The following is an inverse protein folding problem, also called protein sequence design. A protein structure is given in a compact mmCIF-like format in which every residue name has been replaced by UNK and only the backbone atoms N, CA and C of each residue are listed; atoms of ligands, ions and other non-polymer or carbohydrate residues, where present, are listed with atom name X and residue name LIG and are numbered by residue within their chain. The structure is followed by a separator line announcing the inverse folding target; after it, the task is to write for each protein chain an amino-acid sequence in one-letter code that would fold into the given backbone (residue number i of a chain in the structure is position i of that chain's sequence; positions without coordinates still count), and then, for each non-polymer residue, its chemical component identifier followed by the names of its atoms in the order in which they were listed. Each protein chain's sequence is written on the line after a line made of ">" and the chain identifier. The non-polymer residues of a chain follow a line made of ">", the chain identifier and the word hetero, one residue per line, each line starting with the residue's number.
data_IF_450647730875
#
_entry.id   IF_450647730875
#
_cell.length_a   1.000
_cell.length_b   1.000
_cell.length_c   1.000
_cell.angle_alpha   90.00
_cell.angle_beta   90.00
_cell.angle_gamma   90.00
#
_symmetry.space_group_name_H-M   'P 1'
#
loop_
_entity.id
_entity.type
_entity.pdbx_description
1 polymer ?
#
# COMPACT_ATOMS: atom_id res chain seq x y z
N UNK A 1 -31.17 1.40 -7.23
CA UNK A 1 -31.12 2.31 -5.94
C UNK A 1 -30.19 2.36 -4.79
N UNK A 2 -29.08 2.53 -5.14
CA UNK A 2 -28.31 2.68 -3.68
C UNK A 2 -28.69 3.29 -2.98
N UNK A 3 -29.45 2.55 -1.55
CA UNK A 3 -29.96 3.50 -0.42
C UNK A 3 -28.10 4.66 0.10
N UNK A 4 -28.61 5.80 0.36
CA UNK A 4 -27.94 6.45 1.10
C UNK A 4 -27.88 6.01 2.70
N UNK A 5 -26.98 5.75 3.32
CA UNK A 5 -26.15 4.97 4.49
C UNK A 5 -25.32 6.41 4.68
N UNK A 6 -26.24 7.40 5.40
CA UNK A 6 -25.87 8.88 6.07
C UNK A 6 -24.32 8.03 7.11
N UNK A 7 -23.49 8.39 6.76
CA UNK A 7 -22.15 8.49 7.94
C UNK A 7 -22.94 8.98 9.57
N UNK A 8 -22.64 8.04 10.48
CA UNK A 8 -22.98 7.93 11.19
C UNK A 8 -22.29 9.06 12.69
N UNK A 9 -21.50 9.38 11.95
CA UNK A 9 -20.18 10.05 12.52
C UNK A 9 -19.97 11.22 12.44
N UNK A 10 -20.09 12.27 12.69
CA UNK A 10 -19.76 13.52 11.98
C UNK A 10 -18.74 14.20 11.83
N UNK A 11 -17.64 13.61 12.74
CA UNK A 11 -15.82 14.07 12.09
C UNK A 11 -15.80 13.44 10.86
N UNK A 12 -15.93 12.12 10.61
CA UNK A 12 -16.13 11.40 9.11
C UNK A 12 -16.79 11.99 8.22
N UNK A 13 -18.24 12.42 8.65
CA UNK A 13 -18.82 12.46 7.93
C UNK A 13 -18.72 13.48 6.49
N UNK A 14 -17.65 14.31 6.19
CA UNK A 14 -16.89 14.88 5.05
C UNK A 14 -16.37 14.62 4.53
N UNK A 15 -15.56 13.41 5.51
CA UNK A 15 -14.20 12.52 4.05
C UNK A 15 -14.87 11.29 3.56
N UNK A 16 -15.94 10.68 4.25
CA UNK A 16 -17.14 9.75 3.93
C UNK A 16 -17.80 10.47 2.16
N UNK A 17 -18.08 11.74 2.41
CA UNK A 17 -18.86 12.38 1.34
C UNK A 17 -17.66 12.33 -0.15
N UNK A 18 -16.38 13.10 0.56
CA UNK A 18 -15.33 12.82 -0.52
C UNK A 18 -14.86 11.77 -1.01
N UNK A 19 -14.98 11.00 -0.63
CA UNK A 19 -14.39 9.40 -0.72
C UNK A 19 -15.50 8.82 -1.97
N UNK A 20 -16.98 9.33 -1.04
CA UNK A 20 -18.00 8.66 -2.58
C UNK A 20 -17.91 9.23 -3.73
N UNK A 21 -17.69 10.78 -3.46
CA UNK A 21 -17.88 11.79 -5.21
C UNK A 21 -16.59 11.34 -5.65
N UNK A 22 -15.49 10.40 -5.30
CA UNK A 22 -14.17 10.10 -5.84
C UNK A 22 -14.91 8.79 -6.30
N UNK A 23 -15.77 7.69 -5.64
CA UNK A 23 -15.29 6.41 -6.05
C UNK A 23 -16.75 6.24 -7.46
N UNK A 24 -17.48 7.08 -7.83
CA UNK A 24 -18.24 7.61 -8.60
C UNK A 24 -17.88 7.97 -9.84
N UNK A 25 -16.03 8.48 -9.73
CA UNK A 25 -15.59 8.84 -10.70
C UNK A 25 -14.67 7.21 -10.87
N UNK A 26 -14.48 6.28 -10.27
CA UNK A 26 -13.30 5.10 -10.70
C UNK A 26 -13.54 4.76 -12.00
N UNK A 27 -12.70 4.23 -12.57
CA UNK A 27 -12.40 3.72 -13.62
C UNK A 27 -13.52 2.92 -13.94
N UNK A 28 -14.46 2.63 -15.07
CA UNK A 28 -15.49 1.23 -15.69
C UNK A 28 -14.33 0.71 -16.51
N UNK A 29 -15.25 -0.58 -16.67
CA UNK A 29 -14.46 -1.77 -17.56
C UNK A 29 -13.94 -1.20 -19.11
N UNK A 30 -14.78 0.15 -19.47
CA UNK A 30 -14.19 0.55 -20.97
C UNK A 30 -13.30 1.46 -20.94
N UNK A 31 -13.07 2.07 -19.56
CA UNK A 31 -11.22 2.43 -19.56
C UNK A 31 -10.50 1.74 -19.48
N UNK A 32 -10.59 0.75 -18.88
CA UNK A 32 -9.52 -0.22 -18.76
C UNK A 32 -9.13 -0.91 -20.07
N UNK A 33 -10.65 -0.95 -20.92
CA UNK A 33 -10.35 -2.01 -21.98
C UNK A 33 -9.37 -0.78 -23.00
N UNK A 34 -9.91 0.76 -23.26
CA UNK A 34 -9.03 1.63 -23.98
C UNK A 34 -7.45 2.02 -23.36
N UNK A 35 -7.14 1.69 -22.27
CA UNK A 35 -6.23 1.79 -21.63
C UNK A 35 -4.81 0.19 -22.28
N UNK A 36 -6.04 -0.60 -22.22
CA UNK A 36 -4.99 -2.24 -22.82
C UNK A 36 -4.87 -2.15 -24.15
N UNK A 37 -5.67 -1.45 -24.93
CA UNK A 37 -5.88 -1.46 -26.40
C UNK A 37 -4.54 0.04 -26.66
N UNK A 38 -3.91 0.64 -25.78
CA UNK A 38 -2.82 1.89 -25.88
C UNK A 38 -1.75 1.43 -26.32
N UNK A 39 -0.96 1.83 -27.41
CA UNK A 39 0.12 1.55 -28.03
C UNK A 39 1.56 2.03 -27.51
N UNK A 40 0.99 3.07 -26.73
CA UNK A 40 2.21 3.91 -26.57
C UNK A 40 1.81 4.68 -25.56
N UNK A 41 2.98 5.52 -24.59
CA UNK A 41 2.47 6.39 -23.69
C UNK A 41 1.52 7.62 -23.72
N UNK A 42 1.54 8.43 -24.79
CA UNK A 42 0.70 9.33 -25.60
C UNK A 42 -0.45 8.92 -25.63
N UNK A 43 -1.18 7.61 -26.28
CA UNK A 43 -2.18 6.93 -26.51
C UNK A 43 -2.85 7.16 -24.76
N UNK A 44 -2.16 6.73 -24.11
CA UNK A 44 -2.50 6.34 -22.50
C UNK A 44 -2.75 7.69 -22.01
N UNK A 45 -2.17 8.58 -22.20
CA UNK A 45 -2.42 10.07 -21.20
C UNK A 45 -3.73 10.25 -22.23
N UNK A 46 -3.92 10.28 -23.44
CA UNK A 46 -5.34 10.47 -24.43
C UNK A 46 -6.41 9.88 -23.87
N UNK A 47 -5.93 8.90 -23.49
CA UNK A 47 -7.42 7.72 -22.99
C UNK A 47 -7.32 8.30 -21.49
N UNK A 48 -6.89 8.65 -20.36
CA UNK A 48 -6.73 9.36 -19.01
C UNK A 48 -7.29 10.44 -19.11
N UNK A 49 -7.23 11.68 -20.54
CA UNK A 49 -7.53 12.94 -20.40
C UNK A 49 -8.86 13.25 -20.24
N UNK A 50 -9.76 12.22 -20.13
CA UNK A 50 -11.28 12.84 -19.51
C UNK A 50 -11.64 11.93 -18.58
N UNK A 51 -11.03 11.73 -17.80
CA UNK A 51 -10.78 11.08 -16.26
C UNK A 51 -9.69 12.08 -15.10
N UNK A 52 -10.48 11.57 -13.77
CA UNK A 52 -9.60 12.43 -12.63
C UNK A 52 -7.92 12.68 -12.72
N UNK A 53 -7.61 11.60 -13.55
CA UNK A 53 -6.29 11.60 -14.03
C UNK A 53 -5.61 12.70 -15.03
N UNK A 54 -6.16 13.13 -15.87
CA UNK A 54 -5.89 14.05 -17.08
C UNK A 54 -6.53 15.26 -16.29
N UNK A 55 -6.56 15.59 -14.97
CA UNK A 55 -6.76 16.81 -14.37
C UNK A 55 -5.58 17.49 -13.46
N UNK A 56 -4.40 16.21 -13.46
CA UNK A 56 -3.48 16.50 -13.20
C UNK A 56 -2.56 16.52 -14.03
N UNK A 57 -2.76 17.29 -15.30
CA UNK A 57 -1.70 17.71 -16.27
C UNK A 57 -0.28 17.80 -15.82
N UNK A 58 -0.05 16.02 -16.18
CA UNK A 58 1.10 15.67 -16.06
C UNK A 58 1.85 15.49 -17.59
N UNK A 59 3.18 15.64 -17.46
CA UNK A 59 3.88 15.08 -19.29
C UNK A 59 4.24 13.82 -18.81
N UNK A 60 4.29 13.30 -18.06
CA UNK A 60 4.12 11.42 -18.48
C UNK A 60 2.93 10.90 -17.49
N UNK A 61 2.77 9.35 -17.78
CA UNK A 61 1.98 8.39 -16.97
C UNK A 61 2.57 8.40 -15.61
N UNK A 62 3.90 8.17 -15.18
CA UNK A 62 4.37 7.64 -13.94
C UNK A 62 4.15 8.97 -13.26
N UNK A 63 4.69 10.23 -13.54
CA UNK A 63 3.96 11.33 -12.95
C UNK A 63 3.01 11.66 -12.59
N UNK A 64 1.87 11.35 -13.86
CA UNK A 64 0.66 11.16 -13.36
C UNK A 64 0.29 10.17 -12.01
N UNK A 65 0.73 9.14 -12.66
CA UNK A 65 0.28 8.27 -10.79
C UNK A 65 0.92 8.69 -9.24
N UNK A 66 2.05 9.34 -9.44
CA UNK A 66 2.79 9.71 -8.31
C UNK A 66 2.05 10.80 -8.06
N UNK A 67 1.56 11.65 -8.77
CA UNK A 67 0.85 12.95 -8.68
C UNK A 67 -0.77 12.55 -7.48
N UNK A 68 -1.20 11.65 -8.40
CA UNK A 68 -2.77 10.84 -7.93
C UNK A 68 -2.38 10.31 -6.14
N UNK A 69 -1.44 9.69 -6.77
CA UNK A 69 -0.92 8.71 -4.61
C UNK A 69 -0.71 9.95 -4.26
N UNK A 70 0.25 11.04 -4.38
CA UNK A 70 0.32 11.78 -2.98
C UNK A 70 -0.80 12.92 -2.80
N UNK A 71 -1.98 12.73 -3.82
CA UNK A 71 -3.25 13.43 -3.52
C UNK A 71 -4.27 12.79 -2.25
N UNK A 72 -4.20 11.24 -2.66
CA UNK A 72 -4.65 10.24 -1.79
C UNK A 72 -3.89 10.24 -0.66
N UNK A 73 -2.63 10.39 -0.25
CA UNK A 73 -2.13 10.47 1.29
C UNK A 73 -2.03 11.55 1.61
N UNK A 74 -2.23 12.68 0.83
CA UNK A 74 -2.34 13.92 1.88
C UNK A 74 -4.09 14.02 2.01
N UNK A 75 -4.89 13.49 1.24
CA UNK A 75 -6.08 13.37 1.57
C UNK A 75 -6.62 12.36 2.59
N UNK A 76 -5.57 11.26 3.09
CA UNK A 76 -5.93 10.19 4.36
C UNK A 76 -5.48 10.83 5.49
N UNK A 77 -4.34 11.59 5.39
CA UNK A 77 -3.11 12.47 6.58
C UNK A 77 -3.96 13.46 7.09
N UNK A 78 -5.07 13.83 6.19
CA UNK A 78 -5.48 15.27 6.50
C UNK A 78 -7.21 14.72 7.38
N UNK A 79 -7.68 14.01 7.02
CA UNK A 79 -9.02 13.61 7.40
C UNK A 79 -8.97 12.03 8.36
N UNK A 80 -7.93 11.38 8.62
CA UNK A 80 -7.70 10.28 9.35
C UNK A 80 -7.14 10.27 10.24
N UNK A 81 -8.02 11.09 11.44
CA UNK A 81 -7.49 11.30 12.90
C UNK A 81 -6.99 10.52 13.64
N UNK A 82 -8.00 9.05 13.59
CA UNK A 82 -7.22 8.09 14.63
C UNK A 82 -6.33 7.50 13.92
N UNK A 83 -5.31 7.18 14.60
CA UNK A 83 -3.60 6.90 14.56
C UNK A 83 -4.19 5.28 14.47
N UNK A 84 -4.95 4.57 15.10
CA UNK A 84 -5.05 3.29 15.24
C UNK A 84 -5.78 3.04 13.79
N UNK A 85 -6.26 3.34 12.90
CA UNK A 85 -6.80 3.42 11.83
C UNK A 85 -5.86 3.66 10.58
N UNK A 86 -4.89 4.84 10.96
CA UNK A 86 -4.24 5.23 9.61
C UNK A 86 -2.95 4.32 10.29
N UNK A 87 -2.64 3.56 11.20
CA UNK A 87 -1.82 2.27 11.20
C UNK A 87 -1.71 1.40 10.48
N UNK A 88 -3.38 1.05 10.61
CA UNK A 88 -3.93 -0.32 9.65
C UNK A 88 -3.76 -0.17 8.30
N UNK A 89 -3.72 0.82 7.93
CA UNK A 89 -3.61 1.32 6.09
C UNK A 89 -2.30 1.02 5.60
N UNK A 90 -1.20 1.15 7.06
CA UNK A 90 0.40 0.71 6.76
C UNK A 90 0.76 -0.79 6.61
N UNK A 91 -0.42 -1.13 7.72
CA UNK A 91 -0.30 -3.00 7.72
C UNK A 91 0.76 -3.81 6.51
N UNK A 92 -0.34 -3.58 4.93
CA UNK A 92 0.27 -4.36 3.93
C UNK A 92 1.61 -4.05 3.38
N UNK A 93 2.32 -2.41 4.13
CA UNK A 93 3.59 -2.34 3.50
C UNK A 93 4.08 -2.83 4.42
N UNK A 94 3.72 -2.68 5.41
CA UNK A 94 5.12 -3.60 7.35
C UNK A 94 4.73 -4.81 6.95
N UNK A 95 3.55 -5.64 5.88
CA UNK A 95 3.83 -7.06 5.91
C UNK A 95 4.94 -7.41 4.77
N UNK A 96 4.61 -6.46 3.63
CA UNK A 96 5.63 -6.53 2.23
C UNK A 96 7.07 -6.15 3.08
N UNK A 97 7.45 -5.55 3.75
CA UNK A 97 8.99 -5.55 4.46
C UNK A 97 9.55 -6.54 5.35
N UNK A 98 8.27 -6.95 5.99
CA UNK A 98 8.29 -8.31 7.32
C UNK A 98 9.09 -9.14 5.95
N UNK A 99 8.39 -9.25 4.81
CA UNK A 99 8.70 -10.84 3.96
C UNK A 99 10.26 -10.33 3.37
N UNK A 100 10.49 -9.04 2.78
CA UNK A 100 11.75 -8.73 2.57
C UNK A 100 12.60 -9.00 3.40
N UNK A 101 12.28 -8.45 4.62
CA UNK A 101 13.57 -8.94 5.99
C UNK A 101 13.72 -10.39 6.01
N UNK A 102 12.51 -11.34 6.38
CA UNK A 102 12.74 -12.70 6.66
C UNK A 102 13.16 -13.20 5.18
N UNK A 103 13.25 -13.22 3.93
CA UNK A 103 13.75 -13.38 2.90
C UNK A 103 15.12 -12.98 2.98
N UNK A 104 16.28 -12.13 2.99
CA UNK A 104 17.02 -11.48 3.80
C UNK A 104 17.93 -12.42 4.29
N UNK A 105 17.40 -12.78 5.82
CA UNK A 105 17.70 -13.07 6.91
C UNK A 105 17.94 -14.81 6.37
N UNK A 106 16.88 -15.59 5.27
CA UNK A 106 17.58 -16.82 5.07
C UNK A 106 18.81 -16.70 3.83
N UNK A 107 19.18 -15.49 3.99
CA UNK A 107 20.26 -15.49 2.78
C UNK A 107 19.86 -15.02 1.13
N UNK A 108 18.33 -14.91 0.62
CA UNK A 108 17.93 -14.27 -0.16
C UNK A 108 18.64 -12.78 -0.62
N UNK A 109 19.11 -13.45 -1.95
CA UNK A 109 19.85 -12.07 -2.80
C UNK A 109 18.03 -11.59 -3.36
N UNK A 110 17.84 -9.87 -2.78
CA UNK A 110 17.02 -9.31 -2.45
C UNK A 110 17.35 -8.13 -2.66
N UNK A 111 16.57 -7.55 -3.77
CA UNK A 111 17.10 -6.10 -4.15
C UNK A 111 16.21 -5.04 -3.01
N UNK A 112 17.79 -3.83 -2.85
CA UNK A 112 17.14 -2.70 -1.69
C UNK A 112 15.97 -1.82 -2.02
N UNK A 113 14.97 -2.07 -3.33
CA UNK A 113 14.31 -1.18 -3.80
C UNK A 113 13.08 -1.89 -3.48
N UNK A 114 13.26 -3.46 -3.29
CA UNK A 114 12.07 -3.85 -3.05
C UNK A 114 11.21 -3.29 -1.09
N UNK A 115 12.21 -2.88 -0.96
CA UNK A 115 11.92 -2.09 1.09
C UNK A 115 10.78 -0.79 0.30
N UNK A 116 9.79 -0.81 1.13
CA UNK A 116 9.09 0.02 1.04
C UNK A 116 9.47 1.35 1.82
N UNK A 117 10.10 2.77 1.72
CA UNK A 117 10.16 3.86 2.46
C UNK A 117 9.15 4.34 3.21
N UNK A 118 7.93 3.87 2.46
CA UNK A 118 6.95 5.09 2.99
C UNK A 118 6.30 4.53 4.06
N UNK A 119 6.69 3.96 5.30
CA UNK A 119 6.09 3.58 6.71
C UNK A 119 7.42 4.07 7.26
N UNK A 120 6.63 3.90 9.05
CA UNK A 120 7.25 4.49 10.11
C UNK A 120 8.37 3.11 10.28
N UNK A 121 8.19 2.18 9.51
CA UNK A 121 9.47 0.88 10.11
C UNK A 121 10.94 1.34 8.91
N UNK A 122 12.14 1.38 9.69
CA UNK A 122 12.88 0.80 8.26
C UNK A 122 14.06 -0.05 8.87
N UNK A 123 14.92 -0.64 7.55
CA UNK A 123 15.44 -1.54 7.62
C UNK A 123 16.21 -2.51 8.80
N UNK A 124 16.80 -1.27 9.70
CA UNK A 124 17.12 -1.25 10.74
C UNK A 124 16.51 -1.98 11.75
N UNK A 125 15.75 -1.79 11.88
CA UNK A 125 14.41 -1.82 12.66
C UNK A 125 13.81 -3.12 12.96
N UNK A 126 14.06 -3.79 11.50
CA UNK A 126 13.95 -5.58 11.02
C UNK A 126 15.32 -6.52 11.80
N UNK A 127 16.19 -5.45 11.18
CA UNK A 127 17.34 -6.29 11.66
C UNK A 127 17.63 -6.65 13.35
N UNK A 128 16.99 -5.44 13.98
CA UNK A 128 17.25 -5.48 15.33
C UNK A 128 16.44 -6.45 15.91
N UNK A 129 14.81 -6.24 15.55
CA UNK A 129 14.47 -7.31 15.43
C UNK A 129 14.52 -8.80 15.68
N UNK A 130 15.14 -9.07 14.23
CA UNK A 130 15.95 -10.35 14.32
C UNK A 130 16.40 -11.02 14.98
N UNK A 131 17.73 -9.90 15.26
CA UNK A 131 18.98 -10.01 16.36
C UNK A 131 17.92 -10.34 17.34
N UNK A 132 17.00 -10.47 17.92
CA UNK A 132 16.48 -10.23 19.52
C UNK A 132 15.88 -8.85 19.95
N UNK A 133 16.11 -7.87 19.56
CA UNK A 133 16.63 -6.58 20.00
C UNK A 133 15.13 -6.09 20.20
N UNK A 134 14.94 -4.96 20.86
CA UNK A 134 14.16 -3.76 21.07
C UNK A 134 14.06 -2.52 19.66
N UNK A 135 13.23 -3.08 19.03
CA UNK A 135 13.14 -2.25 17.27
C UNK A 135 12.04 -1.74 17.24
N UNK A 136 11.45 -1.35 18.01
CA UNK A 136 9.97 -0.43 18.08
C UNK A 136 8.75 -0.86 16.95
N UNK A 137 8.95 -1.82 16.64
CA UNK A 137 8.21 -2.63 15.69
C UNK A 137 6.91 -2.97 16.11
N UNK A 138 5.35 -2.87 15.83
CA UNK A 138 4.36 -3.59 16.86
C UNK A 138 4.69 -5.10 16.98
N UNK A 139 4.49 -5.29 18.45
CA UNK A 139 4.79 -7.07 19.19
C UNK A 139 3.67 -8.02 17.89
N UNK A 140 2.97 -7.74 17.15
CA UNK A 140 2.37 -9.10 16.17
C UNK A 140 3.76 -9.25 15.20
N UNK A 141 4.43 -8.04 14.51
CA UNK A 141 5.44 -8.36 13.61
C UNK A 141 6.26 -9.35 14.06
N UNK A 142 6.96 -9.16 15.38
CA UNK A 142 7.86 -10.40 16.34
C UNK A 142 7.08 -11.64 16.37
N UNK A 143 5.85 -11.00 16.39
CA UNK A 143 5.04 -12.68 16.96
C UNK A 143 5.56 -13.50 15.07
N UNK A 144 4.48 -12.70 14.30
CA UNK A 144 4.54 -13.44 12.86
C UNK A 144 6.32 -13.76 12.40
N UNK A 145 7.28 -12.90 12.61
CA UNK A 145 8.53 -13.20 12.40
C UNK A 145 8.87 -14.33 12.74
N UNK A 146 9.05 -14.84 14.29
CA UNK A 146 9.17 -15.99 15.00
C UNK A 146 8.53 -16.99 14.56
N UNK A 147 7.13 -17.07 14.03
CA UNK A 147 6.50 -18.24 13.53
C UNK A 147 6.95 -18.65 12.09
N UNK A 148 7.49 -17.66 11.09
CA UNK A 148 8.26 -17.95 10.37
C UNK A 148 9.11 -18.65 10.18
N UNK A 149 10.18 -18.16 10.74
CA UNK A 149 11.19 -18.46 11.55
C UNK A 149 11.24 -19.75 12.12
N UNK A 150 10.46 -20.19 12.87
CA UNK A 150 10.37 -21.74 13.30
C UNK A 150 9.55 -22.50 12.57
N UNK A 151 8.77 -21.75 11.50
CA UNK A 151 8.54 -23.23 10.50
C UNK A 151 9.47 -23.40 9.36
N UNK A 152 10.16 -22.59 9.13
CA UNK A 152 11.51 -22.17 8.02
C UNK A 152 12.87 -22.68 8.94
N UNK A 153 13.10 -23.20 10.13
CA UNK A 153 14.14 -23.22 10.77
C UNK A 153 15.11 -24.51 10.25
N UNK A 154 14.29 -25.44 9.35
CA UNK A 154 15.36 -26.63 9.15
C UNK A 154 15.44 -26.39 7.46
N UNK A 155 14.33 -26.51 6.82
CA UNK A 155 14.28 -26.49 5.45
C UNK A 155 12.99 -24.96 5.08
N UNK A 156 14.19 -24.23 4.02
CA UNK A 156 13.38 -23.08 3.52
C UNK A 156 12.28 -23.07 2.58
N UNK A 157 11.35 -22.95 2.90
CA UNK A 157 9.76 -22.94 2.10
C UNK A 157 9.39 -21.45 1.85
N UNK A 158 9.37 -20.81 0.46
CA UNK A 158 9.50 -19.29 0.84
C UNK A 158 7.76 -19.11 0.56
N UNK A 159 6.91 -20.16 0.06
CA UNK A 159 5.54 -19.68 -0.22
C UNK A 159 5.15 -19.86 1.45
N UNK A 160 5.86 -20.70 2.52
CA UNK A 160 5.24 -20.73 3.61
C UNK A 160 5.77 -19.06 4.32
N UNK A 161 6.45 -18.70 4.03
CA UNK A 161 6.68 -17.25 3.92
C UNK A 161 5.30 -16.69 3.51
N UNK A 162 5.27 -16.38 2.56
CA UNK A 162 4.03 -15.56 2.44
C UNK A 162 2.64 -15.92 3.34
N UNK A 163 2.72 -17.16 3.10
CA UNK A 163 1.12 -17.58 3.93
C UNK A 163 0.90 -17.26 5.31
N UNK A 164 2.15 -17.47 6.32
CA UNK A 164 2.10 -16.79 7.01
C UNK A 164 1.72 -15.73 7.63
N UNK A 165 2.10 -14.63 6.68
CA UNK A 165 2.01 -13.35 6.98
C UNK A 165 1.07 -12.47 6.61
N UNK A 166 0.55 -13.06 5.36
CA UNK A 166 -0.69 -12.90 4.67
C UNK A 166 -1.66 -13.20 5.85
#
# INVERSE_FOLDING_TARGET
>A
MVGYTPCEDPEYAFAVGRVRAREARMFARSQFDRLADSRNENQIISALADTPYGELHAENTVVMLSRSEAEEEAFFARYLTDEKVAGFFSTPKIASNLKWAIRKHFGAEIDEDLFIAETASTPEAFEMMLAGEESGLPDWIRETAGEVIAENYQDVNPASIDTIID
#
